data_IF_313058374324
#
_entry.id   IF_313058374324
#
_cell.length_a   1.000
_cell.length_b   1.000
_cell.length_c   1.000
_cell.angle_alpha   90.00
_cell.angle_beta   90.00
_cell.angle_gamma   90.00
#
_symmetry.space_group_name_H-M   'P 1'
#
loop_
_entity.id
_entity.type
_entity.pdbx_description
1 polymer ?
#
# COMPACT_ATOMS: atom_id res chain seq x y z
N UNK A 1 -4.04 1.26 -13.46
CA UNK A 1 -4.97 1.44 -12.47
C UNK A 1 -4.84 0.88 -11.28
N UNK A 2 -5.27 1.83 -9.90
CA UNK A 2 -4.87 0.99 -8.90
C UNK A 2 -5.58 -0.80 -8.39
N UNK A 3 -6.73 -1.30 -8.85
CA UNK A 3 -7.49 -2.31 -8.73
C UNK A 3 -7.17 -3.12 -10.05
N UNK A 4 -6.41 -2.88 -10.74
CA UNK A 4 -5.98 -4.03 -11.84
C UNK A 4 -5.44 -4.84 -11.90
N UNK A 5 -5.72 -6.39 -12.63
CA UNK A 5 -5.40 -7.54 -12.32
C UNK A 5 -3.92 -7.09 -11.65
N UNK A 6 -3.91 -8.28 -10.33
CA UNK A 6 -2.41 -8.34 -9.69
C UNK A 6 -1.87 -7.53 -8.77
N UNK A 7 -2.70 -6.66 -8.74
CA UNK A 7 -2.72 -5.34 -7.00
C UNK A 7 -3.61 -5.29 -6.11
N UNK A 8 -3.20 -6.59 -5.85
CA UNK A 8 -3.75 -7.02 -4.52
C UNK A 8 -3.81 -6.84 -3.51
N UNK A 9 -2.36 -6.08 -3.39
CA UNK A 9 -2.26 -5.53 -1.94
C UNK A 9 -1.94 -3.65 -2.11
N UNK A 10 -2.26 -3.15 -3.32
CA UNK A 10 -1.99 -1.43 -3.36
C UNK A 10 -2.97 -0.79 -2.46
N UNK A 11 -3.86 -1.65 -2.44
CA UNK A 11 -5.12 -0.65 -1.52
C UNK A 11 -4.34 -0.55 0.01
N UNK A 12 -4.08 -2.12 0.63
CA UNK A 12 -3.45 -1.69 1.98
C UNK A 12 -2.11 -1.15 1.90
N UNK A 13 -1.35 -1.14 0.97
CA UNK A 13 -0.42 -0.14 0.84
C UNK A 13 -0.87 1.08 0.70
N UNK A 14 -1.58 1.97 0.37
CA UNK A 14 -2.07 3.11 0.27
C UNK A 14 -2.82 3.70 1.89
N UNK A 15 -3.37 2.71 2.30
CA UNK A 15 -4.05 2.52 3.71
C UNK A 15 -2.87 2.90 4.63
N UNK A 16 -1.85 2.39 4.65
CA UNK A 16 -0.53 2.28 5.18
C UNK A 16 -0.25 3.68 5.42
N UNK A 17 0.20 4.26 3.93
CA UNK A 17 0.49 5.64 4.02
C UNK A 17 -0.37 6.41 4.14
N UNK A 18 -1.28 6.50 4.83
CA UNK A 18 -2.07 7.27 5.09
C UNK A 18 -1.88 8.33 6.38
N UNK A 19 -1.36 7.80 7.42
CA UNK A 19 -0.73 8.36 8.50
C UNK A 19 0.29 8.94 8.27
N UNK A 20 1.16 8.87 7.26
CA UNK A 20 2.08 9.53 6.62
C UNK A 20 3.45 8.65 6.17
N UNK A 21 4.74 9.39 5.92
CA UNK A 21 5.87 8.58 5.61
C UNK A 21 6.25 7.37 6.45
N UNK A 22 6.16 6.06 5.30
CA UNK A 22 6.57 4.83 5.84
C UNK A 22 7.76 4.16 5.20
N UNK A 23 8.53 3.30 5.94
CA UNK A 23 9.75 2.73 4.86
C UNK A 23 9.57 1.72 4.51
N UNK A 24 10.22 1.04 3.78
CA UNK A 24 9.93 0.15 3.03
C UNK A 24 9.39 -1.69 3.47
N UNK A 25 10.64 -1.68 5.01
CA UNK A 25 10.36 -2.54 6.13
C UNK A 25 9.22 -2.21 6.73
N UNK A 26 8.67 -1.37 6.94
CA UNK A 26 7.49 -1.11 7.90
C UNK A 26 6.60 -0.99 7.09
N UNK A 27 6.48 -0.83 5.71
CA UNK A 27 5.13 -1.42 4.43
C UNK A 27 4.94 -3.25 5.02
N UNK A 28 6.79 -3.31 4.72
CA UNK A 28 6.58 -5.09 4.41
C UNK A 28 5.92 -5.82 5.69
N UNK A 29 6.37 -5.09 7.29
CA UNK A 29 5.45 -6.09 8.21
C UNK A 29 3.84 -5.55 8.11
N UNK A 30 3.67 -4.20 7.69
CA UNK A 30 2.24 -4.01 7.60
C UNK A 30 1.32 -5.02 6.43
N UNK A 31 2.16 -5.67 5.78
CA UNK A 31 1.42 -6.69 4.53
C UNK A 31 1.88 -7.52 4.49
N UNK A 32 1.90 -8.46 5.43
CA UNK A 32 2.53 -9.77 5.44
C UNK A 32 2.85 -10.94 4.72
N UNK A 33 1.65 -10.83 4.43
CA UNK A 33 0.82 -11.95 2.92
C UNK A 33 1.54 -11.70 1.94
N UNK A 34 2.36 -10.11 1.16
CA UNK A 34 2.75 -10.09 0.32
C UNK A 34 4.53 -10.67 0.21
N UNK A 35 5.03 -11.60 -0.85
CA UNK A 35 6.49 -11.87 -0.83
C UNK A 35 6.91 -9.81 -1.00
N UNK A 36 8.55 -10.42 -0.69
CA UNK A 36 9.36 -9.17 -1.21
C UNK A 36 9.12 -8.78 -2.49
N UNK A 37 9.04 -9.60 -3.43
CA UNK A 37 8.69 -9.58 -4.89
C UNK A 37 8.02 -8.92 -5.00
N UNK A 38 6.35 -9.01 -4.51
CA UNK A 38 5.10 -8.91 -4.95
C UNK A 38 5.27 -7.51 -4.59
N UNK A 39 5.47 -7.22 -3.22
CA UNK A 39 5.24 -5.72 -2.77
C UNK A 39 5.99 -4.81 -3.91
N UNK A 40 7.52 -5.37 -3.89
CA UNK A 40 8.19 -4.05 -4.65
C UNK A 40 7.98 -4.30 -6.11
N UNK A 41 7.11 -5.10 -6.38
CA UNK A 41 6.62 -4.61 -7.88
C UNK A 41 5.39 -3.78 -7.76
N UNK A 42 4.37 -4.08 -6.62
CA UNK A 42 3.17 -3.05 -6.43
C UNK A 42 3.42 -1.56 -5.86
N UNK A 43 4.75 -1.86 -5.34
CA UNK A 43 5.18 -0.01 -4.87
C UNK A 43 5.81 1.02 -6.19
N UNK A 44 6.54 -0.16 -7.15
CA UNK A 44 6.94 0.56 -8.39
C UNK A 44 5.66 0.69 -9.23
N UNK A 45 4.45 -0.29 -9.24
CA UNK A 45 3.48 0.50 -9.88
C UNK A 45 2.53 1.65 -9.54
N UNK A 46 2.46 1.56 -8.30
CA UNK A 46 1.93 2.84 -7.64
C UNK A 46 3.08 4.08 -7.74
N UNK A 47 4.15 3.86 -7.73
CA UNK A 47 5.05 4.99 -8.16
C UNK A 47 4.81 5.78 -9.49
N UNK A 48 4.60 4.54 -10.40
CA UNK A 48 4.70 5.05 -11.43
C UNK A 48 2.81 5.32 -11.84
N UNK A 49 2.42 5.20 -11.08
CA UNK A 49 1.10 5.50 -11.44
C UNK A 49 0.80 7.00 -10.89
N UNK A 50 2.16 7.58 -10.46
CA UNK A 50 1.48 8.54 -9.56
C UNK A 50 1.29 8.75 -8.35
N UNK A 51 0.58 7.78 -7.65
CA UNK A 51 -0.27 7.84 -6.39
C UNK A 51 0.99 7.98 -5.11
N UNK A 52 1.95 7.20 -5.19
CA UNK A 52 3.28 7.47 -4.15
C UNK A 52 4.72 8.12 -4.95
N UNK A 53 5.05 8.42 -3.54
CA UNK A 53 6.71 9.12 -3.77
C UNK A 53 7.63 8.10 -3.16
N UNK A 54 8.52 7.81 -3.92
CA UNK A 54 9.68 7.54 -3.34
C UNK A 54 11.05 8.45 -3.05
N UNK A 55 11.40 8.00 -2.11
CA UNK A 55 12.56 8.84 -1.72
C UNK A 55 13.74 7.63 -1.42
N UNK A 56 14.93 8.23 -2.19
CA UNK A 56 16.21 7.05 -1.70
C UNK A 56 17.04 8.00 -0.62
N UNK A 57 17.33 7.53 0.50
CA UNK A 57 18.44 8.06 1.17
C UNK A 57 19.86 7.87 0.81
N UNK A 58 20.73 8.04 0.20
CA UNK A 58 22.29 7.72 0.26
C UNK A 58 23.35 7.59 1.74
N UNK A 59 22.39 7.09 2.41
CA UNK A 59 23.07 6.85 3.71
C UNK A 59 24.16 5.60 3.77
N UNK A 60 24.39 5.47 4.62
CA UNK A 60 24.50 3.73 5.18
C UNK A 60 24.06 3.78 6.79
N UNK A 61 23.25 2.29 6.67
CA UNK A 61 22.65 1.27 5.35
C UNK A 61 21.93 2.80 4.70
N UNK A 62 21.58 2.45 3.17
CA UNK A 62 20.56 3.05 2.68
C UNK A 62 19.43 2.60 3.07
N UNK A 63 18.45 4.17 3.23
CA UNK A 63 16.68 3.79 3.10
C UNK A 63 16.19 4.26 2.25
N UNK A 64 14.74 3.46 2.08
CA UNK A 64 13.91 3.64 0.98
C UNK A 64 12.61 4.71 1.40
N UNK A 65 12.52 5.50 1.53
CA UNK A 65 10.86 5.76 2.04
C UNK A 65 9.41 6.33 0.79
N UNK A 66 8.62 6.07 1.43
CA UNK A 66 7.30 5.82 0.25
C UNK A 66 6.16 6.85 1.71
N UNK A 67 5.36 7.74 0.23
CA UNK A 67 4.83 8.41 1.25
C UNK A 67 3.69 8.85 -0.18
N UNK A 68 2.48 9.47 0.44
CA UNK A 68 1.03 9.37 -0.84
C UNK A 68 1.54 10.87 -1.57
N UNK A 69 1.59 10.98 -2.94
CA UNK A 69 1.28 12.19 -3.27
C UNK A 69 0.18 13.05 -3.43
N UNK A 70 -0.26 14.09 -3.71
CA UNK A 70 -1.56 14.63 -4.15
C UNK A 70 -3.16 14.20 -3.99
N UNK A 71 -2.26 13.09 -5.66
CA UNK A 71 -2.79 12.19 -6.24
C UNK A 71 -3.44 11.27 -5.18
N UNK A 72 -2.50 10.62 -4.63
CA UNK A 72 -3.03 9.26 -3.65
C UNK A 72 -3.46 9.72 -2.52
N UNK A 73 -3.63 10.93 -2.33
CA UNK A 73 -4.41 11.70 -0.70
C UNK A 73 -5.47 11.58 -1.53
N UNK A 74 -6.11 11.59 -2.51
CA UNK A 74 -7.34 11.72 -3.17
C UNK A 74 -8.12 10.35 -3.54
N UNK A 75 -7.17 9.55 -2.95
CA UNK A 75 -7.61 7.85 -3.21
C UNK A 75 -8.03 7.84 -1.39
N UNK A 76 -7.78 8.25 -0.44
CA UNK A 76 -8.03 7.71 0.76
C UNK A 76 -9.00 7.46 1.36
N UNK A 77 -10.14 8.29 0.88
CA UNK A 77 -11.67 7.71 1.23
C UNK A 77 -12.28 6.51 0.14
N UNK A 78 -11.49 6.69 -0.63
CA UNK A 78 -12.01 5.09 -1.62
C UNK A 78 -11.62 4.09 -1.07
N UNK A 79 -10.02 3.87 -0.59
CA UNK A 79 -9.31 3.20 0.31
C UNK A 79 -9.71 2.53 1.34
N UNK A 80 -10.04 3.80 2.69
CA UNK A 80 -10.47 3.41 3.75
C UNK A 80 -11.98 3.06 3.48
N UNK A 81 -12.79 3.03 2.26
CA UNK A 81 -14.06 2.51 1.89
C UNK A 81 -13.89 1.52 1.78
N UNK A 82 -13.12 0.80 0.61
CA UNK A 82 -12.65 -1.10 0.55
C UNK A 82 -12.51 -1.65 1.49
N UNK A 83 -11.26 -0.93 2.46
CA UNK A 83 -11.06 -1.99 3.60
C UNK A 83 -12.26 -2.36 4.38
N UNK A 84 -12.90 -1.47 4.29
CA UNK A 84 -14.00 -1.38 5.49
C UNK A 84 -14.98 -2.05 5.00
N UNK A 85 -15.53 -2.16 3.31
CA UNK A 85 -16.05 -3.20 3.32
C UNK A 85 -15.78 -4.79 2.66
N UNK A 86 -14.25 -4.71 2.77
CA UNK A 86 -13.93 -6.28 2.87
C UNK A 86 -13.70 -6.84 4.28
N UNK A 87 -13.27 -6.24 5.40
CA UNK A 87 -13.61 -6.42 6.75
C UNK A 87 -15.52 -6.93 6.41
N UNK A 88 -16.06 -5.67 6.64
CA UNK A 88 -17.62 -6.59 6.35
C UNK A 88 -18.22 -7.90 5.58
N UNK A 89 -17.38 -8.06 4.20
CA UNK A 89 -17.91 -8.96 3.90
C UNK A 89 -17.35 -10.39 3.76
N UNK A 90 -16.13 -10.33 4.45
CA UNK A 90 -15.43 -11.27 5.29
C UNK A 90 -15.78 -12.00 6.60
N UNK A 91 -16.39 -10.78 7.45
CA UNK A 91 -17.07 -11.11 8.69
C UNK A 91 -19.01 -12.00 8.11
N UNK A 92 -19.63 -11.10 6.92
CA UNK A 92 -20.98 -11.83 6.90
C UNK A 92 -20.75 -13.13 6.00
N UNK A 93 -19.53 -13.19 5.08
CA UNK A 93 -19.52 -14.32 4.59
C UNK A 93 -19.04 -15.91 5.76
N UNK A 94 -18.61 -15.49 6.66
CA UNK A 94 -17.75 -16.18 7.65
C UNK A 94 -16.15 -16.62 7.46
N UNK A 95 -15.76 -15.73 6.56
CA UNK A 95 -14.28 -16.32 6.26
C UNK A 95 -13.65 -15.57 7.08
N UNK A 96 -12.71 -15.78 7.14
CA UNK A 96 -11.22 -14.86 8.37
C UNK A 96 -11.09 -13.84 7.28
N UNK A 97 -10.62 -12.75 8.12
CA UNK A 97 -10.08 -11.17 7.51
C UNK A 97 -9.01 -11.61 7.64
N UNK A 98 -8.54 -11.41 6.46
CA UNK A 98 -6.89 -11.58 6.13
C UNK A 98 -5.99 -10.16 6.54
#
# INVERSE_FOLDING_TARGET
MLFRSGGKYKAQIVYELINGTRRYNEIQKAVPQATPRMLSKQLKELEEDGVINRVLYPVVPPKTEYSLTEVGKTLVPIVEALCKWGEHYFELAGLPIP
#
